data_IF_836655826702
#
_entry.id   IF_836655826702
#
_cell.length_a   1.000
_cell.length_b   1.000
_cell.length_c   1.000
_cell.angle_alpha   90.00
_cell.angle_beta   90.00
_cell.angle_gamma   90.00
#
_symmetry.space_group_name_H-M   'P 1'
#
loop_
_entity.id
_entity.type
_entity.pdbx_description
1 polymer ?
#
# COMPACT_ATOMS: atom_id res chain seq x y z
N UNK A 1 20.06 -0.52 -7.91
CA UNK A 1 19.23 -0.31 -6.84
C UNK A 1 18.80 1.13 -6.15
N UNK A 2 19.32 2.10 -6.25
CA UNK A 2 18.62 3.29 -5.84
C UNK A 2 17.03 3.33 -6.23
N UNK A 3 16.63 3.14 -7.69
CA UNK A 3 15.53 3.00 -8.23
C UNK A 3 14.37 2.31 -7.44
N UNK A 4 15.04 0.85 -7.31
CA UNK A 4 13.91 0.42 -6.37
C UNK A 4 13.67 0.97 -5.20
N UNK A 5 14.72 1.15 -4.10
CA UNK A 5 14.47 1.36 -3.12
C UNK A 5 13.37 2.49 -2.80
N UNK A 6 13.69 3.83 -3.86
CA UNK A 6 12.76 5.08 -4.19
C UNK A 6 11.32 3.98 -4.47
N UNK A 7 11.03 3.50 -5.22
CA UNK A 7 9.66 2.49 -5.99
C UNK A 7 8.95 2.02 -4.88
N UNK A 8 9.88 1.45 -3.67
CA UNK A 8 9.38 0.71 -2.65
C UNK A 8 8.95 1.13 -1.62
N UNK A 9 10.03 2.12 -1.72
CA UNK A 9 8.98 3.90 -0.42
C UNK A 9 7.73 4.43 -0.74
N UNK A 10 7.85 4.93 -1.59
CA UNK A 10 6.68 4.99 -2.71
C UNK A 10 5.34 4.13 -2.68
N UNK A 11 5.57 3.30 -2.85
CA UNK A 11 4.42 2.14 -2.14
C UNK A 11 4.09 1.94 -0.89
N UNK A 12 5.05 2.23 0.18
CA UNK A 12 4.90 2.41 1.51
C UNK A 12 4.04 3.36 1.73
N UNK A 13 4.66 4.55 1.25
CA UNK A 13 3.97 5.92 1.47
C UNK A 13 2.62 5.86 1.09
N UNK A 14 2.47 5.40 -0.05
CA UNK A 14 0.76 4.73 -0.49
C UNK A 14 0.32 4.23 0.96
N UNK A 15 0.48 2.97 0.99
CA UNK A 15 0.00 2.57 2.02
C UNK A 15 -0.16 3.48 2.89
N UNK A 16 0.92 4.12 3.34
CA UNK A 16 0.33 5.17 4.85
C UNK A 16 -0.95 5.92 4.56
N UNK A 17 -0.38 6.24 3.27
CA UNK A 17 -1.84 7.33 2.80
C UNK A 17 -3.27 6.71 2.83
N UNK A 18 -3.13 5.72 2.45
CA UNK A 18 -4.77 4.69 2.36
C UNK A 18 -4.97 4.90 4.33
N UNK A 19 -4.43 4.23 4.67
CA UNK A 19 -3.90 4.14 6.30
C UNK A 19 -4.60 5.62 6.95
N UNK A 20 -4.16 6.93 6.59
CA UNK A 20 -4.31 7.41 7.33
C UNK A 20 -6.19 8.25 6.75
N UNK A 21 -5.84 8.13 5.94
CA UNK A 21 -7.18 8.54 4.74
C UNK A 21 -8.23 7.66 4.65
N UNK A 22 -8.21 6.23 5.86
CA UNK A 22 -8.98 5.41 5.69
C UNK A 22 -10.46 6.07 6.39
N UNK A 23 -10.26 7.36 7.41
CA UNK A 23 -11.81 7.48 7.83
C UNK A 23 -12.56 8.35 7.32
N UNK A 24 -12.10 9.18 5.67
CA UNK A 24 -12.19 9.82 5.01
C UNK A 24 -13.29 8.80 4.30
N UNK A 25 -12.65 7.67 3.23
CA UNK A 25 -12.97 7.30 2.38
C UNK A 25 -13.33 6.17 2.21
N UNK A 26 -13.41 5.35 3.70
CA UNK A 26 -13.99 4.04 4.41
C UNK A 26 -13.51 2.74 3.74
N UNK A 27 -12.24 2.95 3.13
CA UNK A 27 -11.71 2.20 2.49
C UNK A 27 -10.06 2.45 3.49
N UNK A 28 -9.71 1.21 4.03
CA UNK A 28 -8.11 1.24 5.21
C UNK A 28 -7.67 -0.06 4.61
N UNK A 29 -6.51 -0.49 4.83
CA UNK A 29 -5.45 -1.29 5.18
C UNK A 29 -4.41 -1.54 6.30
N UNK A 30 -4.73 -2.64 6.67
CA UNK A 30 -4.08 -3.48 7.40
C UNK A 30 -2.62 -3.14 7.68
N UNK A 31 -1.87 -2.79 8.73
CA UNK A 31 -0.52 -2.89 8.32
C UNK A 31 0.01 -4.21 9.41
N UNK A 32 0.38 -5.13 8.33
CA UNK A 32 0.57 -6.28 8.64
C UNK A 32 2.01 -6.58 7.50
N UNK A 33 3.23 -7.79 7.76
CA UNK A 33 3.60 -8.06 6.78
C UNK A 33 3.32 -8.30 5.27
N UNK A 34 2.18 -8.78 4.92
CA UNK A 34 1.64 -8.84 3.51
C UNK A 34 1.79 -7.31 2.81
N UNK A 35 1.06 -6.34 4.03
CA UNK A 35 0.84 -4.73 3.32
C UNK A 35 1.77 -4.21 2.83
N UNK A 36 3.02 -4.71 4.14
CA UNK A 36 4.07 -4.12 3.72
C UNK A 36 5.38 -4.66 2.66
N UNK A 37 4.96 -6.34 2.75
CA UNK A 37 5.66 -6.36 1.66
C UNK A 37 5.14 -6.11 0.35
N UNK A 38 4.20 -6.71 -0.47
CA UNK A 38 3.55 -6.07 -1.46
C UNK A 38 3.73 -4.39 -1.35
N UNK A 39 3.05 -3.50 -1.28
CA UNK A 39 3.98 -2.32 -0.56
C UNK A 39 5.11 -1.82 -1.24
N UNK A 40 6.50 -2.10 -0.71
CA UNK A 40 7.70 -2.16 -0.82
C UNK A 40 7.73 -2.96 -1.87
N UNK A 41 7.86 -4.27 -2.39
CA UNK A 41 8.04 -5.02 -3.33
C UNK A 41 7.77 -4.87 -5.05
N UNK A 42 6.14 -3.99 -4.68
CA UNK A 42 5.00 -3.92 -5.47
C UNK A 42 5.21 -2.43 -5.77
N UNK A 43 5.53 -1.83 -5.19
CA UNK A 43 5.50 -0.25 -4.98
C UNK A 43 4.20 0.10 -4.49
N UNK A 44 3.69 1.19 -5.64
CA UNK A 44 2.31 2.10 -5.50
C UNK A 44 1.36 0.78 -5.91
N UNK A 45 1.49 -0.15 -7.68
CA UNK A 45 0.50 -1.13 -8.16
C UNK A 45 0.58 -2.30 -6.68
N UNK A 46 1.06 -2.39 -5.81
CA UNK A 46 1.20 -3.29 -4.76
C UNK A 46 -0.10 -2.66 -4.21
N UNK A 47 0.18 -1.61 -3.16
CA UNK A 47 -0.38 -1.34 -2.54
C UNK A 47 -2.29 -1.14 -2.95
N UNK A 48 -2.33 -0.64 -4.34
CA UNK A 48 -3.58 -0.30 -5.22
C UNK A 48 -4.08 -2.11 -5.09
N UNK A 49 -3.07 -3.10 -5.45
CA UNK A 49 -3.62 -4.27 -5.67
C UNK A 49 -4.48 -4.69 -4.40
N UNK A 50 -3.78 -4.35 -3.68
CA UNK A 50 -4.61 -4.58 -1.81
C UNK A 50 -5.73 -3.85 -1.22
N UNK A 51 -5.47 -2.67 -2.04
CA UNK A 51 -7.34 -2.13 -2.20
C UNK A 51 -7.98 -2.76 -2.75
N UNK A 52 -8.06 -2.76 -3.66
CA UNK A 52 -8.71 -3.55 -4.89
C UNK A 52 -9.47 -4.84 -4.26
N UNK A 53 -8.47 -5.59 -3.71
CA UNK A 53 -8.89 -6.80 -3.43
C UNK A 53 -9.71 -7.01 -2.03
N UNK A 54 -9.03 -5.93 -1.14
CA UNK A 54 -10.19 -5.28 0.29
C UNK A 54 -11.15 -5.10 -0.70
N UNK A 55 -11.59 -4.42 -1.29
CA UNK A 55 -13.09 -3.64 -1.88
C UNK A 55 -13.63 -4.81 -2.88
N UNK A 56 -12.85 -5.70 -3.13
CA UNK A 56 -13.75 -7.33 -3.65
C UNK A 56 -14.31 -8.44 -2.55
N UNK A 57 -13.70 -8.06 -1.69
CA UNK A 57 -13.61 -8.93 -0.64
C UNK A 57 -14.25 -8.61 0.87
#
# INVERSE_FOLDING_TARGET
MKRFVLWGLLGLAALGAVRATGAWTGVDLPVTPLSLGAGFLLGVPGTTLLVLLKLLL
#
